data_IF_633735013414
#
_entry.id   IF_633735013414
#
_cell.length_a   1.000
_cell.length_b   1.000
_cell.length_c   1.000
_cell.angle_alpha   90.00
_cell.angle_beta   90.00
_cell.angle_gamma   90.00
#
_symmetry.space_group_name_H-M   'P 1'
#
loop_
_entity.id
_entity.type
_entity.pdbx_description
1 polymer ?
#
# COMPACT_ATOMS: atom_id res chain seq x y z
N UNK A 1 40.45 -7.98 17.06
CA UNK A 1 39.85 -9.27 16.78
C UNK A 1 38.17 -8.88 17.25
N UNK A 2 37.40 -8.93 16.04
CA UNK A 2 35.97 -8.38 16.31
C UNK A 2 35.21 -9.48 16.53
N UNK A 3 34.67 -9.52 17.41
CA UNK A 3 33.58 -10.71 17.98
C UNK A 3 32.59 -10.78 17.35
N UNK A 4 32.58 -11.64 16.59
CA UNK A 4 30.98 -12.29 16.25
C UNK A 4 29.98 -11.94 16.96
N UNK A 5 28.55 -11.04 16.41
CA UNK A 5 27.58 -11.01 17.44
C UNK A 5 26.63 -12.15 17.73
N UNK A 6 25.91 -12.10 18.24
CA UNK A 6 25.07 -13.16 18.63
C UNK A 6 24.33 -13.88 17.42
N UNK A 7 24.19 -15.05 17.93
CA UNK A 7 24.17 -16.02 16.66
C UNK A 7 22.35 -16.25 16.10
N UNK A 8 22.46 -15.86 15.06
CA UNK A 8 20.79 -15.51 14.30
C UNK A 8 19.79 -16.45 14.85
N UNK A 9 18.32 -16.44 15.47
CA UNK A 9 18.06 -16.85 16.58
C UNK A 9 17.30 -17.96 15.71
N UNK A 10 17.42 -19.22 16.00
CA UNK A 10 16.60 -20.45 15.41
C UNK A 10 15.53 -20.02 14.67
N UNK A 11 15.10 -20.62 13.07
CA UNK A 11 14.57 -20.13 12.38
C UNK A 11 13.13 -20.62 12.99
N UNK A 12 13.36 -21.86 13.90
CA UNK A 12 11.46 -22.32 14.33
C UNK A 12 11.22 -21.52 15.76
N UNK A 13 11.98 -20.59 16.26
CA UNK A 13 11.89 -20.06 17.26
C UNK A 13 11.32 -18.49 17.34
N UNK A 14 11.30 -18.16 15.85
CA UNK A 14 11.64 -16.54 15.49
C UNK A 14 9.94 -16.75 15.57
N UNK A 15 9.27 -15.66 16.37
CA UNK A 15 7.97 -14.84 16.53
C UNK A 15 7.54 -14.71 15.01
N UNK A 16 6.29 -15.68 14.50
CA UNK A 16 5.48 -15.29 13.43
C UNK A 16 5.48 -16.56 12.48
N UNK A 17 6.25 -18.05 13.18
CA UNK A 17 6.26 -19.30 12.49
C UNK A 17 5.26 -19.92 13.07
N UNK A 18 3.96 -19.66 13.25
CA UNK A 18 3.13 -20.22 13.59
C UNK A 18 2.10 -20.64 12.45
N UNK A 19 2.75 -21.91 12.13
CA UNK A 19 1.88 -23.16 11.11
C UNK A 19 1.02 -23.24 11.08
N UNK A 20 0.06 -22.52 11.91
CA UNK A 20 -1.45 -23.10 12.16
C UNK A 20 -1.89 -21.67 11.56
N UNK A 21 -2.17 -21.43 10.52
CA UNK A 21 -2.84 -20.40 9.86
C UNK A 21 -4.51 -20.15 10.81
N UNK A 22 -4.39 -18.99 11.50
CA UNK A 22 -5.97 -18.86 11.65
C UNK A 22 -6.90 -19.21 10.72
N UNK A 23 -8.08 -19.59 11.54
CA UNK A 23 -9.14 -19.64 10.78
C UNK A 23 -9.81 -18.41 10.05
N UNK A 24 -9.65 -18.38 8.51
CA UNK A 24 -10.30 -17.17 7.74
C UNK A 24 -11.33 -17.59 7.31
N UNK A 25 -12.32 -16.63 7.79
CA UNK A 25 -13.84 -16.24 7.70
C UNK A 25 -13.21 -15.73 5.73
N UNK A 26 -13.79 -16.34 5.10
CA UNK A 26 -14.03 -16.09 3.78
C UNK A 26 -15.66 -15.48 3.62
N UNK A 27 -15.35 -14.04 2.90
CA UNK A 27 -16.68 -13.48 2.66
C UNK A 27 -17.08 -13.32 0.92
N UNK A 28 -18.00 -13.45 0.26
CA UNK A 28 -18.10 -13.37 -0.79
C UNK A 28 -17.90 -11.88 -1.32
N UNK A 29 -17.35 -11.73 -2.14
CA UNK A 29 -17.50 -10.46 -3.09
C UNK A 29 -18.61 -10.15 -3.79
N UNK A 30 -19.05 -8.80 -3.62
CA UNK A 30 -20.34 -8.60 -4.38
C UNK A 30 -20.19 -6.52 -4.34
N UNK A 31 -20.16 -6.48 -5.58
CA UNK A 31 -19.24 -5.50 -6.13
C UNK A 31 -20.44 -4.40 -6.38
N UNK A 32 -20.46 -3.48 -5.75
CA UNK A 32 -21.66 -2.40 -5.54
C UNK A 32 -21.24 -1.08 -6.58
N UNK A 33 -22.47 -0.35 -6.63
CA UNK A 33 -22.88 0.43 -7.74
C UNK A 33 -22.48 1.82 -6.82
N UNK A 34 -21.47 3.11 -6.83
CA UNK A 34 -21.01 3.95 -6.36
C UNK A 34 -22.33 4.56 -6.03
N UNK A 35 -22.71 5.54 -5.16
CA UNK A 35 -23.55 5.75 -4.24
C UNK A 35 -23.84 7.43 -5.31
N UNK A 36 -24.90 8.13 -5.26
CA UNK A 36 -24.54 9.74 -5.09
C UNK A 36 -24.02 9.82 -3.80
N UNK A 37 -23.45 11.29 -4.07
CA UNK A 37 -23.14 11.53 -2.77
C UNK A 37 -24.23 12.88 -2.23
N UNK A 38 -24.31 12.02 -1.07
CA UNK A 38 -25.83 13.45 -0.48
C UNK A 38 -25.82 14.83 -0.55
N UNK A 39 -27.12 15.73 -0.35
CA UNK A 39 -26.67 17.02 0.32
C UNK A 39 -26.07 17.10 1.23
N UNK A 40 -24.76 17.98 0.90
CA UNK A 40 -23.61 18.51 1.77
C UNK A 40 -24.50 19.34 3.51
N UNK A 41 -24.23 19.05 4.38
CA UNK A 41 -25.11 19.58 5.26
C UNK A 41 -23.97 20.00 6.13
N UNK A 42 -24.35 21.81 6.92
CA UNK A 42 -23.20 22.35 7.38
C UNK A 42 -24.11 23.14 8.32
N UNK A 43 -23.34 23.20 10.05
CA UNK A 43 -23.67 24.15 10.84
C UNK A 43 -23.64 25.37 10.37
N UNK A 44 -24.54 26.43 10.44
CA UNK A 44 -24.75 27.56 10.48
C UNK A 44 -25.60 28.13 11.54
N UNK A 45 -25.31 28.58 12.56
CA UNK A 45 -25.56 28.71 14.08
C UNK A 45 -25.97 27.67 14.81
N UNK A 46 -27.39 27.59 15.21
CA UNK A 46 -28.09 26.39 15.33
C UNK A 46 -28.91 25.60 15.11
N UNK A 47 -28.60 25.75 13.36
CA UNK A 47 -29.31 25.33 12.15
C UNK A 47 -28.40 24.32 11.63
N UNK A 48 -28.82 23.24 10.95
CA UNK A 48 -28.25 22.57 9.95
C UNK A 48 -28.83 22.89 8.40
N UNK A 49 -27.88 23.95 7.55
CA UNK A 49 -28.32 24.09 6.60
C UNK A 49 -27.45 23.39 5.29
N UNK A 50 -28.37 22.94 4.00
CA UNK A 50 -27.66 22.58 2.82
C UNK A 50 -26.92 23.40 2.83
N UNK A 51 -25.72 23.12 1.54
CA UNK A 51 -24.21 23.48 1.47
C UNK A 51 -24.18 23.17 -0.15
N UNK A 52 -23.59 23.56 -1.12
CA UNK A 52 -23.23 23.30 -2.17
C UNK A 52 -21.76 22.34 -1.65
N UNK A 53 -21.57 21.38 -2.51
CA UNK A 53 -20.13 20.57 -2.25
C UNK A 53 -19.06 21.34 -3.04
N UNK A 54 -17.99 21.25 -2.41
CA UNK A 54 -17.00 22.09 -3.29
C UNK A 54 -16.28 21.10 -3.98
N UNK A 55 -16.59 22.16 -5.49
CA UNK A 55 -16.24 21.41 -7.04
C UNK A 55 -14.76 20.43 -6.83
N UNK A 56 -13.95 20.66 -6.10
CA UNK A 56 -13.00 19.98 -6.33
C UNK A 56 -13.23 18.22 -5.46
N UNK A 57 -14.13 18.37 -4.78
CA UNK A 57 -15.00 17.31 -3.87
C UNK A 57 -15.56 16.47 -4.81
N UNK A 58 -16.25 16.90 -5.85
CA UNK A 58 -17.05 16.69 -6.96
C UNK A 58 -16.03 15.73 -7.74
N UNK A 59 -15.16 16.54 -8.28
CA UNK A 59 -14.26 16.43 -8.89
C UNK A 59 -13.01 14.75 -8.29
N UNK A 60 -13.03 15.07 -6.88
CA UNK A 60 -12.28 14.07 -6.43
C UNK A 60 -13.19 12.68 -6.44
N UNK A 61 -14.49 12.84 -6.45
CA UNK A 61 -15.63 11.56 -6.40
C UNK A 61 -15.80 10.86 -7.40
N UNK A 62 -15.72 11.87 -8.32
CA UNK A 62 -15.41 11.19 -9.78
C UNK A 62 -14.68 10.48 -10.24
N UNK A 63 -13.33 11.03 -9.77
CA UNK A 63 -12.18 10.10 -10.21
C UNK A 63 -11.93 8.71 -9.17
N UNK A 64 -12.58 8.99 -8.11
CA UNK A 64 -12.68 7.78 -7.77
C UNK A 64 -13.77 6.52 -8.03
N UNK A 65 -14.68 7.17 -8.73
CA UNK A 65 -15.74 6.29 -9.55
C UNK A 65 -14.94 5.61 -10.50
N UNK A 66 -14.14 6.68 -11.26
CA UNK A 66 -13.39 5.80 -12.53
C UNK A 66 -12.25 5.33 -12.42
N UNK A 67 -12.04 5.39 -11.03
CA UNK A 67 -10.43 4.51 -10.93
C UNK A 67 -11.00 2.76 -10.92
N UNK A 68 -10.17 1.84 -11.22
CA UNK A 68 -9.35 0.69 -11.61
C UNK A 68 -9.90 0.10 -10.20
N UNK A 69 -9.58 0.55 -9.05
CA UNK A 69 -10.21 0.32 -7.23
C UNK A 69 -11.52 -0.16 -7.44
N UNK A 70 -12.20 0.89 -7.79
CA UNK A 70 -13.69 0.87 -7.72
C UNK A 70 -14.15 -0.49 -8.30
N UNK A 71 -13.76 -0.76 -9.32
CA UNK A 71 -14.07 -2.39 -9.54
C UNK A 71 -14.30 -3.66 -8.20
N UNK A 72 -13.56 -3.16 -7.57
CA UNK A 72 -13.59 -3.56 -6.11
C UNK A 72 -14.07 -3.85 -5.41
N UNK A 73 -14.66 -2.41 -5.06
CA UNK A 73 -15.47 -1.92 -3.78
C UNK A 73 -16.85 -2.59 -3.65
N UNK A 74 -17.26 -3.07 -2.69
CA UNK A 74 -18.41 -3.74 -2.29
C UNK A 74 -19.31 -2.34 -1.90
N UNK A 75 -20.63 -2.29 -1.13
CA UNK A 75 -21.42 -1.21 -0.46
C UNK A 75 -20.42 -0.99 0.86
N UNK A 76 -19.30 -1.20 1.42
CA UNK A 76 -19.00 -0.58 2.98
C UNK A 76 -17.79 -0.24 2.45
N UNK A 77 -17.33 -0.40 1.42
CA UNK A 77 -15.97 0.36 0.42
C UNK A 77 -16.56 1.79 -0.08
N UNK A 78 -17.81 1.59 -0.65
CA UNK A 78 -18.29 2.96 -0.71
C UNK A 78 -18.56 3.99 0.29
N UNK A 79 -19.79 3.59 1.32
CA UNK A 79 -20.11 3.89 2.84
C UNK A 79 -18.75 4.60 3.23
N UNK A 80 -17.99 4.23 3.70
CA UNK A 80 -16.19 4.55 4.10
C UNK A 80 -15.69 5.89 3.13
N UNK A 81 -16.29 5.79 1.82
CA UNK A 81 -15.82 6.82 0.84
C UNK A 81 -16.26 7.67 0.97
N UNK A 82 -17.78 7.46 0.64
CA UNK A 82 -18.61 8.21 0.98
C UNK A 82 -18.24 9.68 2.37
N UNK A 83 -18.04 8.46 3.48
CA UNK A 83 -17.68 9.94 4.69
C UNK A 83 -16.43 10.37 4.40
N UNK A 84 -15.85 9.35 3.77
CA UNK A 84 -14.33 10.43 3.39
C UNK A 84 -14.47 11.36 2.72
N UNK A 85 -15.89 12.03 1.59
CA UNK A 85 -15.84 12.61 1.08
C UNK A 85 -16.30 14.16 2.05
N UNK A 86 -17.26 13.95 2.81
CA UNK A 86 -17.14 15.24 3.91
C UNK A 86 -15.80 15.24 4.42
N UNK A 87 -14.86 14.69 4.73
CA UNK A 87 -13.40 15.14 5.26
C UNK A 87 -12.41 15.85 3.88
N UNK A 88 -12.55 14.96 2.96
CA UNK A 88 -12.46 15.91 1.68
C UNK A 88 -13.20 17.14 1.72
N UNK A 89 -14.45 17.38 1.62
CA UNK A 89 -15.03 19.15 1.66
C UNK A 89 -14.41 20.05 2.68
N UNK A 90 -14.39 19.59 4.03
CA UNK A 90 -13.92 19.92 5.08
C UNK A 90 -12.82 20.86 4.60
N UNK A 91 -11.18 19.95 4.39
CA UNK A 91 -10.07 20.28 4.25
C UNK A 91 -10.48 21.48 2.99
N UNK A 92 -11.12 21.21 2.39
CA UNK A 92 -11.25 22.11 1.19
C UNK A 92 -11.87 23.67 0.84
N UNK A 93 -13.01 23.39 2.20
CA UNK A 93 -13.31 24.55 2.72
C UNK A 93 -12.61 25.22 3.98
N UNK A 94 -11.28 24.90 3.64
CA UNK A 94 -10.42 25.60 4.61
C UNK A 94 -9.71 25.24 6.37
N UNK A 95 -10.95 23.53 6.54
CA UNK A 95 -9.98 22.81 7.86
C UNK A 95 -8.98 22.23 7.58
N UNK A 96 -8.19 23.09 7.84
CA UNK A 96 -6.95 22.53 7.79
C UNK A 96 -6.99 20.93 8.54
N UNK A 97 -6.69 20.99 9.67
CA UNK A 97 -6.83 19.85 10.33
C UNK A 97 -7.41 18.35 9.83
N UNK A 98 -8.22 18.61 8.90
CA UNK A 98 -9.36 17.47 7.87
C UNK A 98 -8.11 16.52 7.41
N UNK A 99 -6.91 17.83 6.70
CA UNK A 99 -6.14 17.09 6.29
C UNK A 99 -5.17 15.49 6.66
N UNK A 100 -4.76 15.24 7.96
CA UNK A 100 -4.18 14.51 8.34
C UNK A 100 -5.42 12.97 8.68
N UNK A 101 -6.70 13.38 9.01
CA UNK A 101 -7.88 12.33 8.99
C UNK A 101 -7.87 11.89 7.61
N UNK A 102 -8.18 12.81 6.63
CA UNK A 102 -8.13 12.48 4.92
C UNK A 102 -7.22 11.66 4.43
N UNK A 103 -6.04 11.69 4.37
CA UNK A 103 -4.62 10.84 4.43
C UNK A 103 -5.07 9.77 4.53
N UNK A 104 -5.01 9.43 6.14
CA UNK A 104 -5.56 8.35 6.49
C UNK A 104 -6.57 7.08 5.99
N UNK A 105 -7.53 7.63 5.56
CA UNK A 105 -8.87 7.61 5.01
C UNK A 105 -8.57 6.71 3.86
N UNK A 106 -8.09 7.86 2.35
CA UNK A 106 -7.73 7.40 1.70
C UNK A 106 -6.66 6.56 1.14
N UNK A 107 -5.63 6.54 2.01
CA UNK A 107 -4.86 5.48 2.20
C UNK A 107 -4.97 3.98 2.33
N UNK A 108 -6.38 3.87 3.01
CA UNK A 108 -6.98 2.18 3.09
C UNK A 108 -7.21 2.01 1.28
N UNK A 109 -7.55 3.07 0.42
CA UNK A 109 -7.87 2.74 -0.75
C UNK A 109 -7.08 2.49 -2.29
N UNK A 110 -5.40 2.96 -1.31
CA UNK A 110 -4.30 2.97 -2.40
C UNK A 110 -4.57 4.33 -3.16
N UNK A 111 -5.02 5.25 -2.45
CA UNK A 111 -4.78 6.77 -3.19
C UNK A 111 -3.25 6.62 -3.66
N UNK A 112 -1.90 7.00 -3.27
CA UNK A 112 -1.13 6.87 -3.21
C UNK A 112 -0.26 6.08 -3.90
N UNK A 113 0.87 6.13 -4.82
CA UNK A 113 2.04 4.91 -4.78
C UNK A 113 2.19 4.30 -4.03
N UNK A 114 2.78 4.88 -2.51
CA UNK A 114 3.08 4.09 -1.80
C UNK A 114 1.97 3.14 -0.82
N UNK A 115 1.20 3.78 -0.87
CA UNK A 115 -0.23 3.25 -0.32
C UNK A 115 -0.89 1.72 -1.24
N UNK A 116 -0.37 1.99 -2.40
CA UNK A 116 -1.01 0.87 -3.53
C UNK A 116 -0.19 -0.22 -3.09
N UNK A 117 1.39 -0.21 -3.13
CA UNK A 117 2.51 -0.50 -2.29
C UNK A 117 2.06 -1.56 -1.45
N UNK A 118 1.94 -0.64 -0.26
CA UNK A 118 1.45 -0.93 0.93
C UNK A 118 0.51 -2.19 0.37
N UNK A 119 -0.59 -2.11 0.11
CA UNK A 119 -1.77 -2.86 -0.13
C UNK A 119 -1.16 -3.88 -1.20
N UNK A 120 -0.39 -4.00 -2.01
CA UNK A 120 0.29 -5.16 -2.63
C UNK A 120 -0.68 -4.95 -4.03
N UNK A 121 -1.38 -3.97 -4.76
CA UNK A 121 -1.78 -3.26 -5.59
C UNK A 121 -0.88 -3.66 -6.42
N UNK A 122 -1.44 -4.01 -7.50
CA UNK A 122 -0.85 -4.48 -8.87
C UNK A 122 -1.62 -3.86 -10.19
N UNK A 123 -1.18 -3.19 -11.46
CA UNK A 123 -1.78 -3.15 -12.24
C UNK A 123 -1.78 -4.39 -13.53
N UNK A 124 -3.05 -4.34 -13.77
CA UNK A 124 -2.63 -5.90 -14.91
C UNK A 124 -1.46 -5.58 -15.97
N UNK A 125 -1.30 -4.81 -16.52
CA UNK A 125 -0.18 -4.63 -17.37
C UNK A 125 1.56 -4.94 -16.62
N UNK A 126 1.74 -4.56 -15.33
CA UNK A 126 2.34 -4.86 -14.97
C UNK A 126 3.27 -5.92 -14.50
N UNK A 127 1.69 -6.94 -13.71
CA UNK A 127 1.98 -8.26 -13.61
C UNK A 127 2.45 -9.40 -15.26
N UNK A 128 1.46 -8.90 -16.23
CA UNK A 128 1.94 -9.39 -17.32
C UNK A 128 3.55 -9.39 -17.56
N UNK A 129 3.99 -8.12 -17.13
CA UNK A 129 5.49 -7.77 -17.63
C UNK A 129 6.45 -8.48 -16.77
N UNK A 130 6.11 -8.94 -15.18
CA UNK A 130 6.60 -9.60 -14.81
C UNK A 130 6.90 -10.95 -15.03
N UNK A 131 5.48 -11.22 -15.00
CA UNK A 131 5.33 -12.82 -15.52
C UNK A 131 6.48 -13.14 -16.58
N UNK A 132 6.39 -12.25 -17.43
CA UNK A 132 7.31 -12.27 -18.57
C UNK A 132 9.09 -11.72 -18.40
N UNK A 133 9.19 -11.70 -16.96
CA UNK A 133 10.52 -11.33 -16.45
C UNK A 133 11.01 -12.95 -16.13
N UNK A 134 12.21 -13.51 -17.14
CA UNK A 134 12.75 -14.85 -16.64
C UNK A 134 13.39 -14.23 -15.11
N UNK A 135 13.03 -15.58 -14.57
CA UNK A 135 13.58 -15.24 -13.07
C UNK A 135 14.94 -15.51 -12.74
N UNK A 136 15.63 -14.33 -12.54
CA UNK A 136 16.45 -13.38 -12.43
C UNK A 136 17.24 -14.61 -11.38
N UNK A 137 18.64 -15.32 -12.11
CA UNK A 137 19.43 -16.13 -11.81
C UNK A 137 19.91 -16.48 -10.36
N UNK A 138 19.52 -16.99 -9.71
CA UNK A 138 19.51 -16.98 -7.84
C UNK A 138 20.99 -17.01 -7.47
N UNK A 139 21.14 -16.41 -6.63
CA UNK A 139 22.45 -15.77 -5.70
C UNK A 139 23.20 -17.04 -5.91
N UNK A 140 22.60 -18.40 -5.66
CA UNK A 140 23.57 -19.66 -5.99
C UNK A 140 23.92 -20.00 -7.46
N UNK A 141 22.93 -19.35 -8.52
CA UNK A 141 23.44 -19.33 -10.01
C UNK A 141 24.43 -18.64 -10.26
N UNK A 142 24.50 -17.32 -9.76
CA UNK A 142 25.47 -15.93 -10.02
C UNK A 142 26.63 -16.27 -9.42
N UNK A 143 27.16 -17.16 -8.05
CA UNK A 143 27.63 -17.18 -7.22
C UNK A 143 28.62 -18.44 -6.80
N UNK A 144 27.36 -19.47 -7.42
CA UNK A 144 27.86 -20.72 -7.08
C UNK A 144 29.24 -21.40 -7.43
N UNK A 145 29.77 -20.57 -8.45
CA UNK A 145 31.34 -21.10 -9.02
C UNK A 145 32.12 -20.13 -8.76
N UNK A 146 32.10 -18.98 -8.13
CA UNK A 146 33.15 -17.96 -7.81
C UNK A 146 34.04 -18.89 -6.50
N UNK A 147 35.44 -19.56 -7.32
CA UNK A 147 36.14 -19.89 -6.65
C UNK A 147 37.41 -18.81 -6.06
N UNK A 148 37.02 -18.78 -4.26
CA UNK A 148 37.99 -17.84 -3.52
C UNK A 148 39.85 -17.76 -4.22
N UNK A 149 39.98 -17.32 -4.86
CA UNK A 149 41.33 -16.95 -4.90
C UNK A 149 42.18 -16.72 -3.57
N UNK A 150 43.34 -17.90 -3.24
CA UNK A 150 43.97 -18.11 -2.04
C UNK A 150 44.77 -16.81 -2.32
N UNK A 151 44.62 -15.55 -1.38
CA UNK A 151 45.18 -14.38 -1.08
C UNK A 151 46.48 -15.02 -1.01
N UNK A 152 47.35 -14.37 -2.16
CA UNK A 152 48.47 -13.75 -1.76
C UNK A 152 49.08 -13.35 -0.75
N UNK A 153 49.69 -14.07 0.08
CA UNK A 153 50.15 -13.71 1.33
C UNK A 153 50.98 -14.67 1.80
N UNK A 154 52.61 -14.57 0.92
CA UNK A 154 54.01 -14.85 1.51
C UNK A 154 54.69 -15.14 0.36
N UNK A 155 56.12 -14.33 -0.04
CA UNK A 155 57.28 -14.07 -0.56
C UNK A 155 56.33 -13.34 -1.85
N UNK A 156 56.22 -11.86 -1.04
CA UNK A 156 56.88 -10.65 -2.22
C UNK A 156 57.94 -10.51 -1.46
N UNK A 157 59.20 -11.27 -2.35
CA UNK A 157 60.83 -10.56 -1.93
C UNK A 157 61.82 -11.55 -3.08
N UNK A 158 62.68 -10.49 -3.37
CA UNK A 158 63.59 -10.73 -4.42
C UNK A 158 63.95 -11.49 -6.04
N UNK A 159 64.23 -10.33 -6.81
CA UNK A 159 64.85 -10.52 -7.87
C UNK A 159 65.35 -9.57 -8.88
N UNK A 160 66.36 -9.46 -9.44
CA UNK A 160 67.09 -8.01 -9.79
C UNK A 160 66.82 -7.64 -10.91
#
# INVERSE_FOLDING_TARGET
MAGRGPAPKDPRRRAGHRKDGHQQTVLRFEQAEPPELPPLRARQGDEMVEVPWPTATLEWWEMWKASPQAEHFTSTDWSFLRDTALVHARHWNGESTAGAELRLRVAKFGATPEDRARLRMQFAQADEADLKRPAGASAEDQFGDLKVLPGGGADAVAGA
#
